data_IF_441955708816
#
_entry.id   IF_441955708816
#
_cell.length_a   1.000
_cell.length_b   1.000
_cell.length_c   1.000
_cell.angle_alpha   90.00
_cell.angle_beta   90.00
_cell.angle_gamma   90.00
#
_symmetry.space_group_name_H-M   'P 1'
#
loop_
_entity.id
_entity.type
_entity.pdbx_description
1 polymer ?
#
# COMPACT_ATOMS: atom_id res chain seq x y z
N UNK A 1 -50.80 -55.26 14.85
CA UNK A 1 -51.49 -54.47 14.40
C UNK A 1 -50.17 -53.14 13.84
N UNK A 2 -49.20 -53.70 13.47
CA UNK A 2 -47.91 -52.73 12.88
C UNK A 2 -48.43 -51.89 11.69
N UNK A 3 -49.72 -52.50 10.92
CA UNK A 3 -49.95 -51.69 9.36
C UNK A 3 -50.72 -50.68 9.80
N UNK A 4 -51.47 -50.77 11.12
CA UNK A 4 -52.35 -49.45 11.31
C UNK A 4 -51.62 -48.12 11.88
N UNK A 5 -50.12 -48.53 12.45
CA UNK A 5 -49.07 -47.73 13.33
C UNK A 5 -48.51 -46.60 11.44
N UNK A 6 -48.25 -47.48 10.98
CA UNK A 6 -47.47 -47.31 9.44
C UNK A 6 -48.42 -45.96 8.94
N UNK A 7 -49.75 -46.33 8.96
CA UNK A 7 -51.16 -45.88 7.63
C UNK A 7 -51.35 -44.40 9.20
N UNK A 8 -50.92 -44.00 10.11
CA UNK A 8 -50.77 -43.41 10.81
C UNK A 8 -49.88 -42.24 10.68
N UNK A 9 -48.52 -42.89 10.18
CA UNK A 9 -46.91 -42.31 10.41
C UNK A 9 -47.07 -41.54 8.89
N UNK A 10 -47.78 -41.98 7.99
CA UNK A 10 -47.73 -41.41 6.54
C UNK A 10 -48.54 -40.07 6.22
N UNK A 11 -49.60 -40.08 7.23
CA UNK A 11 -50.34 -38.74 6.98
C UNK A 11 -50.09 -38.04 8.06
N UNK A 12 -49.32 -37.96 8.96
CA UNK A 12 -48.31 -37.17 9.95
C UNK A 12 -47.39 -36.79 9.06
N UNK A 13 -46.23 -37.32 8.29
CA UNK A 13 -45.33 -37.03 7.26
C UNK A 13 -45.92 -36.36 6.33
N UNK A 14 -46.93 -36.22 5.57
CA UNK A 14 -47.86 -35.68 4.99
C UNK A 14 -47.66 -34.04 5.28
N UNK A 15 -48.53 -33.96 6.45
CA UNK A 15 -48.61 -32.86 7.23
C UNK A 15 -47.50 -32.13 8.06
N UNK A 16 -46.21 -32.55 8.01
CA UNK A 16 -44.98 -31.93 8.24
C UNK A 16 -43.88 -31.46 7.59
N UNK A 17 -44.60 -32.25 5.88
CA UNK A 17 -43.85 -31.73 4.72
C UNK A 17 -45.20 -30.49 4.43
N UNK A 18 -46.07 -30.72 4.72
CA UNK A 18 -47.26 -29.24 3.84
C UNK A 18 -47.14 -28.32 5.09
N UNK A 19 -46.67 -28.78 6.30
CA UNK A 19 -46.39 -27.69 7.49
C UNK A 19 -44.90 -26.67 7.53
N UNK A 20 -43.87 -27.40 6.88
CA UNK A 20 -42.95 -26.75 6.56
C UNK A 20 -42.87 -26.32 5.62
N UNK A 21 -42.92 -26.93 4.44
CA UNK A 21 -43.55 -26.38 3.06
C UNK A 21 -44.35 -24.92 3.49
N UNK A 22 -45.66 -25.10 4.17
CA UNK A 22 -46.34 -23.85 4.19
C UNK A 22 -45.77 -22.85 5.33
N UNK A 23 -44.76 -23.25 6.20
CA UNK A 23 -44.12 -22.15 7.43
C UNK A 23 -43.50 -21.49 6.51
N UNK A 24 -42.58 -22.37 5.47
CA UNK A 24 -41.62 -21.60 4.45
C UNK A 24 -42.18 -21.16 3.21
N UNK A 25 -43.15 -21.17 2.83
CA UNK A 25 -44.26 -20.20 1.76
C UNK A 25 -44.70 -18.70 2.87
N UNK A 26 -45.02 -19.18 3.62
CA UNK A 26 -45.47 -17.85 4.55
C UNK A 26 -44.46 -17.31 5.28
N UNK A 27 -43.49 -17.72 5.36
CA UNK A 27 -42.04 -16.93 6.74
C UNK A 27 -41.52 -16.27 4.75
N UNK A 28 -41.77 -16.96 3.45
CA UNK A 28 -41.07 -16.13 2.43
C UNK A 28 -41.88 -15.28 1.99
N UNK A 29 -43.11 -15.77 1.76
CA UNK A 29 -44.26 -14.44 0.97
C UNK A 29 -44.83 -13.30 1.78
N UNK A 30 -44.75 -13.52 2.87
CA UNK A 30 -45.06 -12.12 4.21
C UNK A 30 -43.95 -10.87 3.91
N UNK A 31 -45.06 -10.24 2.13
CA UNK A 31 -44.27 -9.07 2.06
C UNK A 31 -43.18 -7.96 3.37
N UNK A 32 -42.46 -7.57 2.66
CA UNK A 32 -41.36 -7.04 3.25
C UNK A 32 -40.38 -7.19 3.80
N UNK A 33 -39.06 -7.87 3.50
CA UNK A 33 -37.92 -7.31 3.31
C UNK A 33 -37.13 -7.97 2.71
N UNK A 34 -35.54 -7.75 1.80
CA UNK A 34 -34.83 -8.26 1.01
C UNK A 34 -33.94 -9.28 1.86
N UNK A 35 -32.88 -9.99 1.34
CA UNK A 35 -31.77 -10.55 1.50
C UNK A 35 -31.59 -12.28 1.95
N UNK A 36 -31.47 -13.16 1.53
CA UNK A 36 -30.22 -13.72 1.92
C UNK A 36 -29.93 -15.23 1.93
N UNK A 37 -31.01 -15.86 1.44
CA UNK A 37 -31.29 -17.51 2.47
C UNK A 37 -31.52 -18.33 1.06
N UNK A 38 -30.87 -18.16 -0.13
CA UNK A 38 -30.79 -19.49 -0.99
C UNK A 38 -29.88 -20.11 -1.54
N UNK A 39 -28.61 -19.48 -1.26
CA UNK A 39 -26.94 -19.90 -2.35
C UNK A 39 -26.41 -20.94 -1.08
N UNK A 40 -27.05 -21.33 -0.48
CA UNK A 40 -26.12 -22.51 1.22
C UNK A 40 -26.80 -23.98 0.56
N UNK A 41 -27.94 -24.58 0.04
CA UNK A 41 -28.33 -25.60 -0.33
C UNK A 41 -27.99 -26.67 -1.38
N UNK A 42 -27.46 -25.90 -2.81
CA UNK A 42 -27.36 -26.61 -3.80
C UNK A 42 -25.94 -27.23 -4.20
N UNK A 43 -25.21 -27.19 -3.31
CA UNK A 43 -23.62 -27.90 -3.24
C UNK A 43 -23.68 -29.45 -2.80
N UNK A 44 -24.15 -30.18 -2.84
CA UNK A 44 -23.86 -32.04 -2.74
C UNK A 44 -25.13 -32.60 -3.38
N UNK A 45 -25.31 -32.98 -4.33
CA UNK A 45 -24.94 -34.46 -5.22
C UNK A 45 -25.10 -34.16 -6.65
N UNK A 46 -23.77 -35.10 -7.37
CA UNK A 46 -23.54 -34.79 -8.77
C UNK A 46 -24.39 -36.12 -9.84
N UNK A 47 -25.67 -35.80 -9.56
CA UNK A 47 -26.09 -36.46 -10.82
C UNK A 47 -27.51 -35.81 -10.99
N UNK A 48 -27.56 -34.80 -11.74
CA UNK A 48 -28.69 -34.04 -12.53
C UNK A 48 -28.85 -33.99 -14.15
N UNK A 49 -29.32 -34.02 -14.63
CA UNK A 49 -29.27 -34.14 -16.51
C UNK A 49 -29.06 -33.01 -16.50
N UNK A 50 -28.45 -32.30 -17.47
CA UNK A 50 -28.05 -31.30 -17.84
C UNK A 50 -29.18 -30.77 -18.33
N UNK A 51 -30.15 -30.06 -17.84
CA UNK A 51 -30.91 -28.90 -18.87
C UNK A 51 -30.55 -28.18 -19.76
N UNK A 52 -30.47 -28.98 -21.32
CA UNK A 52 -30.31 -27.53 -22.01
C UNK A 52 -31.72 -26.54 -22.13
N UNK A 53 -31.58 -25.83 -21.66
CA UNK A 53 -32.39 -24.52 -21.84
C UNK A 53 -32.56 -23.96 -23.80
N UNK A 54 -33.61 -24.39 -23.82
CA UNK A 54 -34.15 -22.98 -25.19
C UNK A 54 -33.37 -21.81 -25.21
N UNK A 55 -33.10 -21.76 -26.75
CA UNK A 55 -32.52 -19.82 -26.79
C UNK A 55 -33.95 -19.17 -26.00
N UNK A 56 -35.11 -19.29 -26.24
CA UNK A 56 -36.36 -18.60 -25.58
C UNK A 56 -36.31 -18.94 -23.65
N UNK A 57 -35.86 -19.92 -23.30
CA UNK A 57 -35.55 -19.99 -21.62
C UNK A 57 -34.48 -18.92 -21.40
N UNK A 58 -33.38 -18.95 -21.87
CA UNK A 58 -32.40 -18.06 -21.63
C UNK A 58 -32.67 -17.09 -21.65
N UNK A 59 -33.66 -16.58 -22.88
CA UNK A 59 -34.15 -15.22 -22.77
C UNK A 59 -35.03 -14.97 -22.05
N UNK A 60 -35.99 -15.57 -21.68
CA UNK A 60 -37.00 -15.43 -20.27
C UNK A 60 -36.05 -15.47 -18.48
N UNK A 61 -34.82 -16.27 -18.97
CA UNK A 61 -33.98 -16.17 -17.64
C UNK A 61 -33.25 -15.01 -17.55
N UNK A 62 -32.93 -14.73 -18.82
CA UNK A 62 -32.00 -13.27 -19.13
C UNK A 62 -33.04 -12.15 -18.36
N UNK A 63 -34.24 -11.78 -18.43
CA UNK A 63 -35.28 -11.22 -18.30
C UNK A 63 -35.86 -11.05 -16.70
N UNK A 64 -35.82 -12.55 -16.39
CA UNK A 64 -36.55 -12.54 -14.67
C UNK A 64 -35.72 -12.61 -13.67
N UNK A 65 -34.58 -12.65 -14.16
CA UNK A 65 -33.43 -12.37 -13.19
C UNK A 65 -33.79 -11.56 -12.28
N UNK A 66 -33.40 -10.96 -11.53
CA UNK A 66 -33.51 -9.61 -10.62
C UNK A 66 -32.43 -8.71 -10.89
N UNK A 67 -32.59 -8.16 -12.59
CA UNK A 67 -31.44 -7.10 -12.81
C UNK A 67 -32.40 -6.37 -12.15
N UNK A 68 -31.43 -5.54 -11.48
CA UNK A 68 -31.86 -4.03 -10.82
C UNK A 68 -32.75 -3.35 -12.20
N UNK A 69 -34.14 -3.44 -11.51
CA UNK A 69 -35.64 -2.50 -12.02
C UNK A 69 -35.88 -1.42 -11.78
N UNK A 70 -34.77 -0.13 -11.65
CA UNK A 70 -35.89 1.06 -11.90
C UNK A 70 -35.93 1.53 -12.91
N UNK A 71 -37.20 1.53 -14.04
CA UNK A 71 -37.83 1.88 -14.88
C UNK A 71 -37.90 2.85 -15.16
N UNK A 72 -37.63 4.42 -14.62
CA UNK A 72 -37.81 5.67 -14.30
C UNK A 72 -36.73 5.80 -15.36
N UNK A 73 -36.69 6.13 -16.85
CA UNK A 73 -35.80 6.86 -18.08
C UNK A 73 -34.52 7.00 -17.98
N UNK A 74 -33.44 6.49 -18.93
CA UNK A 74 -32.61 6.66 -19.79
C UNK A 74 -31.70 5.21 -19.62
N UNK A 75 -31.99 4.52 -20.57
CA UNK A 75 -30.51 3.85 -21.10
C UNK A 75 -30.09 2.66 -20.55
N UNK A 76 -30.61 1.25 -21.58
CA UNK A 76 -29.98 0.09 -21.00
C UNK A 76 -28.89 -0.05 -20.80
N UNK A 77 -28.25 -0.78 -18.99
CA UNK A 77 -26.90 -0.74 -19.07
C UNK A 77 -26.41 -2.78 -18.96
N UNK A 78 -25.43 -2.46 -20.29
CA UNK A 78 -25.10 -3.89 -20.54
C UNK A 78 -24.16 -4.47 -19.89
N UNK A 79 -23.57 -5.86 -19.57
CA UNK A 79 -22.76 -6.58 -18.93
C UNK A 79 -22.35 -7.24 -20.31
N UNK A 80 -20.50 -6.64 -20.41
CA UNK A 80 -20.60 -7.34 -22.05
C UNK A 80 -19.78 -8.94 -21.61
N UNK A 81 -20.78 -9.75 -22.57
CA UNK A 81 -20.72 -11.12 -21.99
C UNK A 81 -19.49 -11.99 -23.19
N UNK A 82 -18.93 -11.22 -24.16
CA UNK A 82 -18.30 -11.67 -25.11
C UNK A 82 -16.51 -12.01 -25.05
N UNK A 83 -16.35 -12.83 -25.03
CA UNK A 83 -14.80 -13.47 -24.40
C UNK A 83 -13.90 -12.01 -24.53
N UNK A 84 -12.92 -11.97 -23.78
CA UNK A 84 -11.32 -11.00 -23.23
C UNK A 84 -11.80 -10.09 -22.61
N UNK A 85 -12.50 -10.02 -21.27
CA UNK A 85 -11.75 -8.81 -20.03
C UNK A 85 -13.11 -8.20 -20.23
N UNK A 86 -14.10 -8.09 -19.11
CA UNK A 86 -14.81 -6.81 -18.93
C UNK A 86 -15.61 -7.26 -17.66
N UNK A 87 -15.09 -6.49 -16.38
CA UNK A 87 -15.97 -6.66 -15.23
C UNK A 87 -16.36 -5.35 -14.89
N UNK A 88 -17.39 -4.91 -15.09
CA UNK A 88 -18.13 -3.81 -15.01
C UNK A 88 -18.48 -3.84 -13.70
N UNK A 89 -17.95 -2.80 -12.49
CA UNK A 89 -18.31 -3.19 -11.25
C UNK A 89 -19.11 -1.69 -11.12
N UNK A 90 -20.40 -1.67 -11.11
CA UNK A 90 -21.21 -0.62 -11.58
C UNK A 90 -21.08 0.82 -10.72
N UNK A 91 -20.68 1.87 -11.08
CA UNK A 91 -20.97 3.09 -10.55
C UNK A 91 -22.05 3.60 -10.37
N UNK A 92 -22.49 3.90 -9.02
CA UNK A 92 -23.70 4.50 -8.51
C UNK A 92 -23.13 5.77 -8.18
N UNK A 93 -23.82 7.18 -8.40
CA UNK A 93 -23.39 8.38 -8.42
C UNK A 93 -24.76 8.89 -8.96
N UNK A 94 -25.64 9.89 -8.49
CA UNK A 94 -26.82 10.69 -8.67
C UNK A 94 -26.09 11.68 -9.90
N UNK A 95 -27.16 11.89 -10.66
CA UNK A 95 -27.38 13.12 -11.42
C UNK A 95 -26.74 14.60 -11.38
N UNK A 96 -26.26 15.03 -11.14
CA UNK A 96 -25.93 16.82 -11.73
C UNK A 96 -24.83 16.52 -13.24
N UNK A 97 -24.68 16.88 -13.84
CA UNK A 97 -23.82 18.16 -15.02
C UNK A 97 -23.05 16.52 -16.22
N UNK A 98 -23.63 15.70 -16.58
CA UNK A 98 -23.24 15.01 -17.51
C UNK A 98 -21.85 14.33 -18.13
N UNK A 99 -21.09 14.33 -17.08
CA UNK A 99 -20.16 13.41 -16.90
C UNK A 99 -19.61 12.09 -16.59
N UNK A 100 -20.67 10.86 -17.29
CA UNK A 100 -20.06 9.62 -16.85
C UNK A 100 -19.80 8.79 -18.26
N UNK A 101 -18.74 9.21 -18.38
CA UNK A 101 -17.67 8.46 -19.64
C UNK A 101 -17.03 7.46 -18.36
N UNK A 102 -17.11 6.28 -18.29
CA UNK A 102 -15.96 5.86 -18.13
C UNK A 102 -15.12 5.23 -19.42
N UNK A 103 -14.45 6.54 -19.40
CA UNK A 103 -13.23 5.90 -21.07
C UNK A 103 -12.17 5.29 -20.28
N UNK A 104 -12.70 3.52 -20.74
CA UNK A 104 -11.64 2.86 -21.13
C UNK A 104 -11.21 3.24 -22.41
N UNK A 105 -10.35 3.92 -22.44
CA UNK A 105 -9.80 4.20 -23.76
C UNK A 105 -8.16 3.27 -23.85
N UNK A 106 -8.51 2.13 -23.93
CA UNK A 106 -7.16 1.09 -23.99
C UNK A 106 -7.81 -0.35 -24.52
N UNK A 107 -7.34 -0.68 -25.59
CA UNK A 107 -7.87 -1.60 -26.33
C UNK A 107 -7.29 -2.90 -25.52
N UNK A 108 -7.86 -3.64 -25.33
CA UNK A 108 -7.67 -5.00 -24.97
C UNK A 108 -7.24 -6.21 -23.84
N UNK A 109 -6.84 -5.12 -22.09
CA UNK A 109 -7.04 -6.10 -21.13
C UNK A 109 -7.75 -5.81 -19.83
N UNK A 110 -8.16 -6.72 -18.89
CA UNK A 110 -8.57 -7.15 -17.97
C UNK A 110 -8.51 -5.78 -16.62
N UNK A 111 -8.85 -4.70 -16.80
CA UNK A 111 -9.52 -4.08 -15.58
C UNK A 111 -10.65 -3.73 -14.77
N UNK A 112 -10.17 -3.11 -13.43
CA UNK A 112 -11.13 -3.06 -12.45
C UNK A 112 -11.45 -2.04 -12.57
N UNK A 113 -12.55 -1.21 -12.68
CA UNK A 113 -12.98 0.43 -12.37
C UNK A 113 -14.65 0.78 -11.84
N UNK A 114 -14.28 1.26 -10.80
CA UNK A 114 -15.00 1.52 -10.27
C UNK A 114 -15.16 3.53 -9.85
N UNK A 115 -16.00 4.23 -9.94
CA UNK A 115 -16.10 5.85 -9.96
C UNK A 115 -17.03 6.60 -11.10
N UNK A 116 -16.47 8.06 -10.61
CA UNK A 116 -17.38 9.12 -11.62
C UNK A 116 -15.90 9.54 -12.67
N UNK A 117 -16.46 10.03 -13.61
CA UNK A 117 -15.23 10.86 -14.06
C UNK A 117 -13.63 10.22 -14.45
N UNK A 118 -13.77 8.81 -14.60
CA UNK A 118 -12.85 8.02 -14.72
C UNK A 118 -11.66 7.88 -15.82
N UNK A 119 -10.73 8.42 -15.98
CA UNK A 119 -9.95 7.76 -17.17
C UNK A 119 -8.67 6.86 -17.03
N UNK A 120 -9.48 5.64 -17.53
CA UNK A 120 -7.29 4.45 -17.20
C UNK A 120 -7.17 4.38 -19.21
N UNK A 121 -6.02 4.06 -18.87
CA UNK A 121 -5.29 3.78 -20.17
C UNK A 121 -4.37 2.33 -19.97
N UNK A 122 -4.26 1.58 -20.55
CA UNK A 122 -3.32 0.17 -20.84
C UNK A 122 -4.51 -1.23 -19.79
N UNK A 123 -3.36 -2.21 -19.89
CA UNK A 123 -4.25 -3.12 -18.96
C UNK A 123 -3.94 -3.22 -17.39
N UNK A 124 -4.31 -4.63 -16.72
CA UNK A 124 -4.41 -4.86 -15.52
C UNK A 124 -4.58 -4.25 -14.14
N UNK A 125 -5.43 -2.96 -14.32
CA UNK A 125 -5.04 -2.03 -13.18
C UNK A 125 -6.67 -2.20 -12.68
N UNK A 126 -6.35 -1.87 -11.34
CA UNK A 126 -7.13 -1.21 -10.31
C UNK A 126 -7.45 0.17 -10.06
N UNK A 127 -8.75 0.37 -10.55
CA UNK A 127 -9.19 2.22 -10.53
C UNK A 127 -10.67 2.44 -9.91
N UNK A 128 -10.24 3.60 -8.96
CA UNK A 128 -11.82 3.25 -7.86
C UNK A 128 -11.18 4.72 -7.26
N UNK A 129 -12.29 5.64 -7.32
CA UNK A 129 -12.67 7.19 -6.79
C UNK A 129 -13.29 7.88 -7.77
N UNK A 130 -13.35 9.13 -7.58
CA UNK A 130 -14.05 10.23 -8.50
C UNK A 130 -12.73 10.93 -9.31
N UNK A 131 -12.97 10.76 -10.54
CA UNK A 131 -11.89 11.55 -11.18
C UNK A 131 -10.51 11.13 -11.27
N UNK A 132 -10.38 9.69 -10.82
CA UNK A 132 -9.26 9.10 -10.73
C UNK A 132 -8.70 8.63 -12.04
N UNK A 133 -7.63 8.83 -12.28
CA UNK A 133 -6.90 8.64 -13.55
C UNK A 133 -5.84 7.20 -13.57
N UNK A 134 -5.42 6.86 -14.68
CA UNK A 134 -4.18 5.88 -15.06
C UNK A 134 -3.64 6.52 -16.47
N UNK A 135 -2.71 6.73 -16.54
CA UNK A 135 -2.17 7.46 -18.36
C UNK A 135 -0.75 6.95 -18.35
N UNK A 136 -0.32 5.99 -18.49
CA UNK A 136 0.56 5.26 -18.90
C UNK A 136 1.28 5.59 -20.65
N UNK A 137 1.83 6.79 -20.70
CA UNK A 137 2.52 7.43 -22.00
C UNK A 137 3.47 7.15 -21.75
N UNK A 138 4.18 5.73 -22.04
CA UNK A 138 5.71 5.44 -22.43
C UNK A 138 6.29 5.44 -23.53
N UNK A 139 7.16 6.49 -24.28
CA UNK A 139 7.52 6.56 -25.40
C UNK A 139 7.61 5.19 -26.11
N UNK A 140 7.88 3.85 -25.55
CA UNK A 140 8.69 2.96 -26.48
C UNK A 140 7.32 1.98 -26.16
N UNK A 141 7.31 0.82 -27.17
CA UNK A 141 6.53 0.16 -27.50
C UNK A 141 6.36 -1.07 -27.10
N UNK A 142 6.13 -0.60 -25.59
CA UNK A 142 5.61 -2.10 -24.60
C UNK A 142 4.46 -0.77 -23.75
N UNK A 143 3.20 -2.22 -24.24
CA UNK A 143 2.12 -1.66 -23.09
C UNK A 143 2.63 -2.53 -21.79
N UNK A 144 1.97 -1.41 -20.75
CA UNK A 144 2.24 -1.72 -19.69
C UNK A 144 1.18 -0.72 -18.65
N UNK A 145 -0.01 -1.44 -17.87
CA UNK A 145 -0.10 -1.01 -17.09
C UNK A 145 -0.78 -2.19 -16.26
N UNK A 146 -0.20 -1.84 -14.79
CA UNK A 146 -0.72 -2.81 -13.89
C UNK A 146 -0.87 -2.07 -12.32
N UNK A 147 -1.60 -1.47 -12.44
CA UNK A 147 -1.54 0.68 -11.50
C UNK A 147 -2.94 0.05 -10.71
N UNK A 148 -2.53 0.34 -9.26
CA UNK A 148 -3.62 0.43 -8.79
C UNK A 148 -3.56 2.24 -8.02
N UNK A 149 -4.68 2.31 -8.38
CA UNK A 149 -5.20 4.30 -8.66
C UNK A 149 -6.60 3.95 -7.35
N UNK A 150 -6.40 4.37 -6.27
CA UNK A 150 -7.92 4.51 -4.89
C UNK A 150 -7.90 6.11 -4.51
N UNK A 151 -8.52 6.56 -4.66
CA UNK A 151 -8.71 8.08 -4.39
C UNK A 151 -9.56 9.08 -5.32
N UNK A 152 -10.55 9.67 -4.48
CA UNK A 152 -11.11 11.43 -5.56
C UNK A 152 -9.47 11.39 -5.63
N UNK A 153 -9.24 11.41 -7.07
CA UNK A 153 -8.14 13.02 -8.18
C UNK A 153 -7.06 12.15 -7.86
N UNK A 154 -7.06 10.70 -7.59
CA UNK A 154 -5.62 9.87 -7.49
C UNK A 154 -5.32 9.53 -8.75
N UNK A 155 -4.07 9.30 -8.93
CA UNK A 155 -3.31 8.89 -10.44
C UNK A 155 -2.23 8.60 -10.46
N UNK A 156 -1.85 7.99 -11.75
CA UNK A 156 -1.14 7.51 -12.06
C UNK A 156 -0.41 7.74 -13.89
N UNK A 157 0.48 8.40 -13.92
CA UNK A 157 0.91 8.83 -15.16
C UNK A 157 2.02 7.49 -15.40
N UNK A 158 2.04 6.16 -14.85
CA UNK A 158 3.00 5.44 -14.77
C UNK A 158 2.77 4.37 -14.68
N UNK A 159 3.66 2.74 -15.07
CA UNK A 159 3.64 1.37 -15.24
C UNK A 159 4.05 1.02 -13.52
N UNK A 160 2.88 -0.10 -13.31
CA UNK A 160 3.51 -1.05 -12.21
C UNK A 160 3.31 -0.07 -10.48
N UNK A 161 2.71 0.60 -10.45
CA UNK A 161 2.30 1.51 -9.42
C UNK A 161 1.42 1.40 -8.87
N UNK A 162 1.36 2.38 -7.19
CA UNK A 162 0.35 2.33 -6.68
C UNK A 162 -0.10 3.62 -6.41
N UNK A 163 -1.15 4.34 -6.60
CA UNK A 163 -1.33 5.38 -6.00
C UNK A 163 -2.94 5.40 -5.13
N UNK A 164 -2.62 5.91 -3.63
CA UNK A 164 -4.04 5.21 -2.54
C UNK A 164 -3.92 6.56 -1.64
N UNK A 165 -4.85 7.04 -2.15
CA UNK A 165 -5.60 8.49 -1.38
C UNK A 165 -5.67 9.77 -2.36
N UNK A 166 -6.71 10.54 -1.47
CA UNK A 166 -6.92 11.98 -2.93
C UNK A 166 -5.79 12.31 -2.90
N UNK A 167 -5.73 12.83 -4.52
CA UNK A 167 -4.87 13.62 -4.84
C UNK A 167 -3.23 12.98 -4.95
N UNK A 168 -3.47 11.77 -4.32
CA UNK A 168 -2.09 10.87 -4.53
C UNK A 168 -1.70 10.67 -6.14
N UNK A 169 -0.66 10.61 -5.76
CA UNK A 169 0.41 10.99 -7.79
C UNK A 169 1.26 10.34 -7.81
N UNK A 170 1.61 9.60 -8.72
CA UNK A 170 2.33 8.67 -9.33
C UNK A 170 2.66 9.32 -10.93
N UNK A 171 4.01 10.22 -10.78
CA UNK A 171 4.54 10.99 -11.61
C UNK A 171 4.72 10.24 -13.04
N UNK A 172 5.07 10.59 -14.09
CA UNK A 172 5.36 10.39 -15.29
C UNK A 172 6.74 9.45 -14.94
N UNK A 173 7.43 8.85 -16.09
CA UNK A 173 8.60 8.12 -15.81
C UNK A 173 9.07 7.50 -14.43
N UNK A 174 7.88 7.36 -13.46
CA UNK A 174 8.42 6.69 -12.15
C UNK A 174 7.60 5.48 -11.89
N UNK A 175 8.26 4.05 -12.66
CA UNK A 175 7.12 2.76 -12.71
C UNK A 175 7.86 2.18 -11.70
N UNK A 176 7.13 1.32 -10.92
CA UNK A 176 7.38 0.86 -9.60
C UNK A 176 6.87 1.51 -8.68
N UNK A 177 7.13 2.41 -8.57
CA UNK A 177 6.42 3.71 -7.76
C UNK A 177 5.50 3.24 -6.79
N UNK A 178 5.48 3.94 -5.13
CA UNK A 178 4.50 3.85 -4.29
C UNK A 178 4.01 4.88 -4.30
N UNK A 179 2.56 5.50 -3.97
CA UNK A 179 2.37 6.98 -3.35
C UNK A 179 0.87 6.54 -2.74
N UNK A 180 1.14 6.63 -1.17
CA UNK A 180 0.28 6.37 -0.48
C UNK A 180 0.09 7.35 0.92
N UNK A 181 -1.32 8.12 0.59
CA UNK A 181 -2.02 9.11 1.77
C UNK A 181 -2.53 10.19 0.70
N UNK A 182 -3.19 11.51 1.29
CA UNK A 182 -3.43 12.26 0.59
C UNK A 182 -2.36 13.24 0.38
N UNK A 183 -2.48 13.46 -1.05
CA UNK A 183 -1.77 14.29 -1.78
C UNK A 183 -0.18 13.66 -2.03
N UNK A 184 0.24 12.57 -1.63
CA UNK A 184 1.20 11.54 -1.48
C UNK A 184 1.80 11.65 -2.91
N UNK A 185 3.19 12.37 -3.36
CA UNK A 185 3.96 12.54 -4.50
C UNK A 185 5.13 11.39 -4.58
N UNK A 186 5.29 10.51 -5.53
CA UNK A 186 5.89 9.80 -5.91
C UNK A 186 6.92 10.18 -7.28
N UNK A 187 8.00 10.56 -7.21
CA UNK A 187 8.53 11.54 -8.63
C UNK A 187 9.58 10.93 -9.00
N UNK A 188 10.62 10.14 -8.43
CA UNK A 188 11.26 8.81 -9.15
C UNK A 188 10.89 7.80 -9.48
N UNK A 189 11.59 6.89 -10.19
CA UNK A 189 11.13 5.40 -10.97
C UNK A 189 11.87 4.93 -9.32
N UNK A 190 11.11 3.83 -9.23
CA UNK A 190 11.10 2.69 -7.99
C UNK A 190 11.26 3.29 -6.37
N UNK A 191 10.31 4.85 -6.54
CA UNK A 191 9.92 5.30 -5.15
C UNK A 191 8.92 4.95 -4.30
N UNK A 192 8.85 5.15 -2.67
CA UNK A 192 7.99 4.98 -1.78
C UNK A 192 7.65 6.36 -1.42
N UNK A 193 6.44 6.95 -1.63
CA UNK A 193 6.19 7.63 -0.64
C UNK A 193 5.20 7.49 0.50
N UNK A 194 5.17 7.31 1.88
CA UNK A 194 3.32 6.58 2.15
C UNK A 194 3.84 7.88 3.53
N UNK A 195 2.47 8.44 3.84
CA UNK A 195 2.24 9.78 4.26
C UNK A 195 1.56 11.16 3.57
N UNK A 196 0.53 11.42 4.61
CA UNK A 196 -0.11 12.67 3.67
C UNK A 196 0.82 13.52 3.18
N UNK A 197 0.88 14.20 2.17
CA UNK A 197 1.82 15.25 1.86
C UNK A 197 3.34 15.12 1.71
N UNK A 198 3.60 13.59 1.29
CA UNK A 198 5.46 13.27 1.16
C UNK A 198 5.55 13.00 -0.18
N UNK A 199 6.59 13.52 0.23
CA UNK A 199 7.41 13.61 -1.71
C UNK A 199 8.75 12.53 -1.91
N UNK A 200 8.90 11.39 -2.42
CA UNK A 200 10.18 10.96 -2.87
C UNK A 200 10.46 11.20 -4.28
N UNK A 201 11.76 11.84 -4.30
CA UNK A 201 11.78 12.96 -5.54
C UNK A 201 12.94 12.45 -6.28
N UNK A 202 13.98 11.02 -5.42
CA UNK A 202 14.91 11.08 -6.37
C UNK A 202 14.57 8.96 -6.65
N UNK A 203 15.35 8.65 -7.76
CA UNK A 203 15.04 7.20 -8.43
C UNK A 203 15.71 6.44 -7.02
N UNK A 204 14.61 5.56 -6.75
CA UNK A 204 15.01 4.31 -5.54
C UNK A 204 14.86 4.92 -4.18
N UNK A 205 14.76 6.59 -3.87
CA UNK A 205 14.37 7.58 -2.51
C UNK A 205 12.93 6.63 -2.25
N UNK A 206 13.08 7.13 -0.89
CA UNK A 206 11.98 6.77 0.30
C UNK A 206 11.34 7.55 1.15
N UNK A 207 10.19 8.28 1.09
CA UNK A 207 9.48 9.12 1.80
C UNK A 207 8.57 8.50 2.87
N UNK A 208 8.96 8.81 4.60
CA UNK A 208 7.82 7.80 5.19
C UNK A 208 7.59 8.73 6.30
N UNK A 209 5.79 8.72 6.59
CA UNK A 209 5.13 9.78 7.68
C UNK A 209 5.13 11.13 6.81
N UNK A 210 3.79 11.61 7.23
CA UNK A 210 3.47 12.70 6.70
C UNK A 210 4.39 14.04 6.84
N UNK A 211 4.43 15.05 5.22
CA UNK A 211 4.79 16.00 4.76
C UNK A 211 6.82 15.64 5.05
N UNK A 212 6.66 14.33 5.32
CA UNK A 212 8.42 13.44 4.72
C UNK A 212 9.23 13.54 3.60
N UNK A 213 10.10 14.63 3.12
CA UNK A 213 10.41 14.71 1.67
C UNK A 213 11.89 13.91 1.81
N UNK A 214 11.84 13.35 0.80
CA UNK A 214 13.18 12.10 0.51
C UNK A 214 13.76 13.04 -0.84
N UNK A 215 15.30 13.56 -0.72
CA UNK A 215 15.40 14.52 -1.90
C UNK A 215 17.46 14.06 -2.27
N UNK A 216 17.77 13.21 -1.01
CA UNK A 216 19.70 13.01 -1.04
C UNK A 216 19.65 11.71 -2.15
N UNK A 217 19.98 11.63 -3.02
CA UNK A 217 20.26 10.90 -4.23
C UNK A 217 21.52 9.50 -4.18
N UNK A 218 21.49 8.70 -4.42
CA UNK A 218 22.56 7.83 -4.24
C UNK A 218 24.19 8.37 -4.62
N UNK A 219 25.24 7.88 -3.98
CA UNK A 219 26.35 7.98 -4.02
C UNK A 219 26.65 8.99 -3.37
N UNK A 220 25.55 9.60 -2.37
CA UNK A 220 25.90 10.45 -1.37
C UNK A 220 26.57 10.28 -0.10
N UNK A 221 27.80 10.49 -0.05
CA UNK A 221 28.80 10.85 1.17
C UNK A 221 28.43 11.09 2.20
N UNK A 222 28.54 9.78 3.36
CA UNK A 222 28.44 10.17 4.48
C UNK A 222 29.17 11.13 5.42
N UNK A 223 28.68 11.55 6.44
CA UNK A 223 29.78 12.64 7.08
C UNK A 223 30.95 11.82 8.15
N UNK A 224 31.91 12.40 8.03
CA UNK A 224 33.46 11.56 8.79
C UNK A 224 33.81 12.42 9.71
N UNK A 225 33.56 12.05 11.08
CA UNK A 225 34.06 13.00 12.32
C UNK A 225 35.47 12.68 12.44
N UNK A 226 36.50 12.16 11.50
CA UNK A 226 38.21 12.30 11.91
C UNK A 226 38.49 13.53 10.63
N UNK A 227 37.13 13.58 9.89
CA UNK A 227 38.01 14.76 8.92
C UNK A 227 37.26 15.83 8.99
N UNK A 228 36.30 15.70 9.77
CA UNK A 228 35.19 16.61 10.17
C UNK A 228 34.69 16.94 8.93
N UNK A 229 33.95 16.29 8.00
CA UNK A 229 33.45 16.91 6.61
C UNK A 229 32.93 15.22 6.37
N UNK A 230 32.35 15.51 4.59
CA UNK A 230 32.32 14.16 4.24
C UNK A 230 33.42 13.23 3.95
N UNK A 231 32.84 11.89 3.89
CA UNK A 231 34.19 10.86 3.34
C UNK A 231 34.37 11.41 2.36
N UNK A 232 35.96 10.50 2.68
CA UNK A 232 36.50 10.53 1.31
C UNK A 232 36.95 9.04 1.09
N UNK A 233 36.39 8.19 1.79
CA UNK A 233 36.24 6.50 1.78
C UNK A 233 35.55 6.43 0.65
N UNK A 234 35.97 5.03 0.10
CA UNK A 234 34.66 4.59 -0.97
C UNK A 234 34.04 3.48 -0.16
N UNK A 235 33.19 2.87 -1.13
CA UNK A 235 32.31 1.70 -0.26
C UNK A 235 31.16 1.77 0.39
N UNK A 236 30.28 0.64 0.16
CA UNK A 236 28.79 1.02 0.69
C UNK A 236 28.66 1.22 1.83
N UNK A 237 29.66 1.15 2.69
CA UNK A 237 29.80 1.22 4.10
C UNK A 237 28.96 2.83 4.27
N UNK A 238 30.72 3.78 3.87
CA UNK A 238 30.30 5.34 4.16
C UNK A 238 29.52 6.10 3.03
N UNK A 239 29.65 5.30 1.64
CA UNK A 239 28.93 5.61 0.68
C UNK A 239 27.33 5.23 0.05
N UNK A 240 26.08 5.56 0.34
CA UNK A 240 25.00 5.18 0.36
C UNK A 240 25.23 4.51 -1.37
N UNK A 241 24.65 3.71 -1.81
CA UNK A 241 24.74 3.02 -3.10
C UNK A 241 22.92 3.39 -3.94
N UNK A 242 21.88 3.96 -3.35
CA UNK A 242 20.72 3.99 -3.40
C UNK A 242 19.90 5.51 -2.60
N UNK A 243 19.63 5.92 -3.28
CA UNK A 243 19.03 7.08 -2.61
C UNK A 243 18.09 7.51 -1.56
N UNK A 244 18.01 8.14 -0.39
CA UNK A 244 18.13 8.26 1.15
C UNK A 244 16.53 7.65 1.37
N UNK A 245 16.43 6.85 2.61
CA UNK A 245 15.12 7.04 3.88
C UNK A 245 14.88 8.27 4.39
N UNK A 246 13.82 9.01 3.97
CA UNK A 246 13.63 10.19 4.93
C UNK A 246 12.22 10.03 5.51
N UNK A 247 12.40 10.25 6.81
CA UNK A 247 11.46 10.13 7.80
C UNK A 247 11.03 11.42 8.54
N UNK A 248 11.14 12.44 7.26
CA UNK A 248 10.97 14.24 7.62
C UNK A 248 11.48 14.79 6.51
N UNK A 249 11.15 16.62 6.95
CA UNK A 249 11.84 17.48 5.75
C UNK A 249 12.51 18.48 6.75
N UNK A 250 14.06 18.69 6.69
CA UNK A 250 14.95 19.10 7.14
C UNK A 250 14.89 20.79 6.92
N UNK A 251 14.21 20.78 5.54
CA UNK A 251 14.71 22.15 4.69
C UNK A 251 12.83 23.06 5.78
N UNK A 252 12.16 22.25 5.85
CA UNK A 252 11.25 22.37 6.65
C UNK A 252 11.37 22.60 8.35
N UNK A 253 12.61 22.37 9.09
CA UNK A 253 12.25 21.37 10.37
C UNK A 253 11.84 20.71 10.91
N UNK A 254 10.99 19.68 10.01
CA UNK A 254 10.08 18.72 10.46
C UNK A 254 11.21 17.05 10.65
N UNK A 255 11.11 16.95 11.82
CA UNK A 255 11.86 15.89 11.99
C UNK A 255 11.03 14.84 12.98
N UNK A 256 11.42 13.11 12.69
CA UNK A 256 11.15 12.62 13.65
C UNK A 256 12.21 11.78 14.27
N UNK A 257 11.96 11.30 15.68
CA UNK A 257 12.74 10.31 15.95
C UNK A 257 12.07 8.74 15.22
N UNK A 258 13.64 7.94 15.69
CA UNK A 258 12.96 6.46 15.07
C UNK A 258 13.33 6.00 17.07
N UNK A 259 12.59 5.36 17.16
CA UNK A 259 12.35 4.46 18.56
C UNK A 259 12.09 3.30 18.18
N UNK A 260 12.31 2.59 18.79
CA UNK A 260 12.50 0.99 19.49
C UNK A 260 13.92 0.11 18.12
N UNK A 261 14.81 0.78 18.32
CA UNK A 261 15.88 0.63 17.47
C UNK A 261 16.95 -0.65 18.85
N UNK A 262 17.27 -1.53 18.45
CA UNK A 262 17.98 -2.23 18.57
C UNK A 262 19.09 -2.28 18.54
N UNK A 263 20.27 -2.35 19.38
CA UNK A 263 21.90 -2.24 19.35
C UNK A 263 22.64 -2.70 18.15
N UNK A 264 22.87 -1.63 17.33
CA UNK A 264 23.86 -2.35 16.10
C UNK A 264 24.71 -3.12 16.17
N UNK A 265 24.97 -3.95 15.14
CA UNK A 265 26.24 -5.10 14.95
C UNK A 265 27.31 -4.84 13.97
N UNK A 266 26.49 -4.36 12.71
CA UNK A 266 27.51 -3.93 11.31
C UNK A 266 27.64 -3.40 11.29
N UNK A 267 28.69 -2.47 10.57
CA UNK A 267 28.85 -1.50 10.47
C UNK A 267 27.80 -0.03 9.85
N UNK A 268 26.86 -1.37 8.83
CA UNK A 268 26.08 -0.88 8.19
C UNK A 268 24.38 -0.38 9.13
N UNK A 269 24.70 -0.63 10.32
CA UNK A 269 23.34 -0.86 11.56
C UNK A 269 23.40 0.21 11.47
N UNK A 270 22.25 0.85 12.25
CA UNK A 270 21.79 2.15 13.03
C UNK A 270 22.19 1.89 14.67
N UNK A 271 22.98 2.66 14.51
CA UNK A 271 23.39 3.27 16.45
C UNK A 271 22.49 3.30 17.10
N UNK A 272 22.09 2.99 18.04
CA UNK A 272 21.11 3.34 19.12
C UNK A 272 22.15 4.58 20.33
N UNK A 273 21.00 5.16 21.20
CA UNK A 273 21.36 6.04 22.30
C UNK A 273 22.33 5.19 22.74
N UNK A 274 21.92 4.05 23.71
CA UNK A 274 22.84 3.60 24.31
C UNK A 274 24.02 3.03 23.96
N UNK A 275 24.49 2.57 22.80
CA UNK A 275 25.67 2.54 22.10
C UNK A 275 26.33 3.77 22.51
N UNK A 276 26.15 5.15 22.01
CA UNK A 276 26.45 6.20 21.59
C UNK A 276 26.75 6.75 23.37
N UNK A 277 25.69 6.19 24.59
CA UNK A 277 26.11 6.09 25.67
C UNK A 277 27.87 5.90 26.54
N UNK A 278 27.76 4.30 26.08
CA UNK A 278 28.21 3.57 26.31
C UNK A 278 30.25 4.20 25.65
N UNK A 279 30.12 4.67 24.48
CA UNK A 279 31.42 5.13 23.64
C UNK A 279 31.57 6.53 24.71
N UNK A 280 30.51 7.19 25.20
CA UNK A 280 31.31 8.19 25.83
C UNK A 280 31.39 8.06 26.86
N UNK A 281 30.89 7.26 27.18
CA UNK A 281 31.63 6.69 28.86
C UNK A 281 32.94 5.91 28.73
N UNK A 282 33.64 5.13 27.27
CA UNK A 282 34.93 5.22 27.31
C UNK A 282 35.88 6.48 26.94
N UNK A 283 35.34 7.15 26.54
CA UNK A 283 35.64 8.23 25.73
C UNK A 283 36.39 9.87 27.30
N UNK A 284 35.41 9.42 28.35
CA UNK A 284 35.95 10.09 29.59
C UNK A 284 37.19 9.30 30.25
N UNK A 285 37.23 7.67 29.75
CA UNK A 285 38.12 7.62 30.95
C UNK A 285 39.73 7.98 30.56
N UNK A 286 40.26 8.78 31.32
CA UNK A 286 41.66 9.25 31.16
C UNK A 286 43.00 8.04 31.47
N UNK A 287 44.46 8.64 31.46
CA UNK A 287 45.03 7.44 31.12
C UNK A 287 45.67 8.17 32.61
N UNK A 288 46.70 7.12 32.75
CA UNK A 288 47.29 7.04 33.73
C UNK A 288 48.99 6.70 33.61
N UNK A 289 49.45 8.34 34.34
CA UNK A 289 50.99 8.83 34.48
C UNK A 289 51.20 7.83 35.69
N UNK A 290 52.72 6.98 35.04
CA UNK A 290 53.83 6.24 36.37
C UNK A 290 54.98 6.92 36.76
N UNK A 291 54.97 7.15 37.52
CA UNK A 291 56.62 7.80 37.63
C UNK A 291 57.48 6.78 38.83
N UNK A 292 58.00 6.17 38.12
CA UNK A 292 58.42 5.28 39.52
C UNK A 292 57.53 4.49 40.06
N UNK A 293 57.23 4.24 41.25
CA UNK A 293 56.15 3.25 41.32
C UNK A 293 54.55 4.02 42.20
N UNK A 294 54.59 5.47 42.15
CA UNK A 294 53.73 6.74 41.84
C UNK A 294 52.45 6.60 40.27
N UNK A 295 51.31 6.16 40.83
CA UNK A 295 50.36 6.41 39.36
C UNK A 295 49.85 7.42 39.50
N UNK A 296 49.32 8.44 38.50
CA UNK A 296 48.17 9.23 39.05
C UNK A 296 47.43 9.21 37.55
N UNK A 297 46.13 9.38 37.84
CA UNK A 297 45.11 9.56 36.97
C UNK A 297 44.91 10.85 36.13
N UNK A 298 44.93 11.05 34.87
CA UNK A 298 45.10 12.08 34.00
C UNK A 298 44.12 11.96 33.65
N UNK A 299 42.53 12.54 33.78
CA UNK A 299 41.19 12.15 33.28
C UNK A 299 40.84 13.69 32.15
N UNK A 300 40.22 13.31 31.04
CA UNK A 300 39.87 14.23 30.14
C UNK A 300 39.13 15.23 30.60
N UNK A 301 39.00 15.83 31.57
CA UNK A 301 39.04 17.16 32.29
C UNK A 301 40.39 17.89 33.00
N UNK A 302 41.05 16.76 33.29
CA UNK A 302 42.35 17.44 34.02
C UNK A 302 43.49 17.46 33.17
N UNK A 303 44.46 18.91 32.86
CA UNK A 303 45.51 19.36 32.31
C UNK A 303 46.65 18.82 33.28
N UNK A 304 47.96 17.79 32.58
CA UNK A 304 49.02 17.69 33.11
C UNK A 304 50.21 18.73 32.73
N UNK A 305 50.33 19.29 33.77
CA UNK A 305 51.49 20.14 34.30
C UNK A 305 53.26 19.34 34.74
N UNK A 306 53.78 18.97 33.59
CA UNK A 306 55.11 19.10 33.86
C UNK A 306 56.08 20.14 34.92
N UNK A 307 56.62 20.13 35.91
CA UNK A 307 57.98 21.29 36.28
C UNK A 307 58.97 20.33 36.28
N UNK A 308 60.14 20.80 36.35
CA UNK A 308 61.29 20.01 37.29
C UNK A 308 62.02 20.85 37.99
N UNK A 309 62.23 19.75 39.05
CA UNK A 309 62.65 19.89 40.49
C UNK A 309 63.94 20.64 40.90
N UNK A 310 64.98 20.57 38.93
CA UNK A 310 66.29 20.60 39.45
C UNK A 310 66.80 21.30 37.85
N UNK A 311 68.04 21.81 38.07
CA UNK A 311 68.27 21.97 36.68
C UNK A 311 68.85 21.02 35.81
N UNK A 312 69.00 20.00 36.33
CA UNK A 312 69.24 18.92 35.72
C UNK A 312 68.64 18.29 34.47
N UNK A 313 67.17 18.67 34.17
CA UNK A 313 66.59 18.38 33.07
C UNK A 313 66.19 19.80 32.43
N UNK A 314 65.99 19.89 31.51
CA UNK A 314 64.91 21.44 30.93
C UNK A 314 63.96 20.53 30.25
N UNK A 315 62.70 21.18 30.38
CA UNK A 315 61.46 20.75 29.93
C UNK A 315 61.24 21.71 29.08
N UNK A 316 61.47 21.37 27.30
CA UNK A 316 60.92 22.38 26.59
C UNK A 316 59.88 21.99 25.91
N UNK A 317 58.78 22.91 25.97
CA UNK A 317 57.81 23.33 24.99
C UNK A 317 57.51 23.41 23.81
#
# INVERSE_FOLDING_TARGET
NYVTALQAGSTLAASAVSDYVNFLINTLSKKNNDNAIVNILTAYSNSLPKREFSAEEQYKRFITSPQFSDFSSFIPKQFSQNGDGVAVVDSFGGLWNGRTAVQSRGGGGSNIIHGQVMHVNGYDNVVIGNNAMVWSNTPTIEVFSRNVVIGSDARSDSSFSVAIGNNAVVFPQSRISVAIGHEAYARGDATVAIGSKTTAKNESSVALGAYSVATVYERARGYDPITNGATEEEGYVWKSTLAAVSVGNTADGKTRQIVAVAAGTKDTDAVNVAQLKAVREIAKTGWKLSVGEKTTNVDADNSLSFSSGSDNFKIVS
#
